data_IF_068154786666
#
_entry.id   IF_068154786666
#
_cell.length_a   1.000
_cell.length_b   1.000
_cell.length_c   1.000
_cell.angle_alpha   90.00
_cell.angle_beta   90.00
_cell.angle_gamma   90.00
#
_symmetry.space_group_name_H-M   'P 1'
#
loop_
_entity.id
_entity.type
_entity.pdbx_description
1 polymer ?
#
# COMPACT_ATOMS: atom_id res chain seq x y z
N UNK A 1 -2.10 -0.63 17.85
CA UNK A 1 -1.28 -0.05 16.51
C UNK A 1 -1.60 -1.17 15.57
N UNK A 2 -1.10 -2.74 16.15
CA UNK A 2 -0.86 -3.96 15.37
C UNK A 2 -2.65 -4.09 14.72
N UNK A 3 -3.47 -3.62 15.85
CA UNK A 3 -4.57 -4.28 15.42
C UNK A 3 -5.20 -3.22 13.95
N UNK A 4 -5.39 -1.94 13.82
CA UNK A 4 -5.60 -1.28 13.19
C UNK A 4 -4.53 -1.29 11.37
N UNK A 5 -3.40 -2.16 11.62
CA UNK A 5 -2.26 -2.76 10.75
C UNK A 5 -3.10 -4.17 10.24
N UNK A 6 -3.78 -5.00 11.30
CA UNK A 6 -4.27 -6.12 11.10
C UNK A 6 -6.12 -5.58 10.05
N UNK A 7 -6.63 -4.54 10.65
CA UNK A 7 -7.68 -4.11 9.54
C UNK A 7 -7.03 -4.13 8.25
N UNK A 8 -6.22 -3.03 7.83
CA UNK A 8 -5.70 -2.99 6.74
C UNK A 8 -5.45 -3.97 6.12
N UNK A 9 -4.92 -5.38 6.53
CA UNK A 9 -4.52 -6.51 6.07
C UNK A 9 -5.67 -7.31 5.58
N UNK A 10 -6.53 -7.32 6.57
CA UNK A 10 -8.19 -7.83 6.47
C UNK A 10 -8.72 -7.64 4.89
N UNK A 11 -8.79 -5.82 5.04
CA UNK A 11 -9.26 -5.39 4.00
C UNK A 11 -8.95 -5.48 2.64
N UNK A 12 -7.51 -5.38 2.59
CA UNK A 12 -6.36 -5.95 1.06
C UNK A 12 -6.52 -7.32 0.71
N UNK A 13 -6.65 -8.16 1.46
CA UNK A 13 -7.01 -9.33 1.47
C UNK A 13 -8.75 -9.71 0.76
N UNK A 14 -9.58 -8.89 1.28
CA UNK A 14 -10.89 -9.02 0.94
C UNK A 14 -11.09 -8.81 -0.62
N UNK A 15 -10.31 -7.59 -1.07
CA UNK A 15 -10.30 -7.14 -2.09
C UNK A 15 -9.71 -8.17 -3.12
N UNK A 16 -8.79 -9.08 -2.43
CA UNK A 16 -7.77 -9.81 -3.61
C UNK A 16 -8.29 -11.00 -3.41
N UNK A 17 -9.72 -11.27 -2.66
CA UNK A 17 -10.35 -12.52 -2.69
C UNK A 17 -11.89 -12.27 -3.60
N UNK A 18 -12.04 -10.98 -3.61
CA UNK A 18 -13.42 -10.59 -4.81
C UNK A 18 -13.14 -10.33 -5.68
N UNK A 19 -12.04 -10.36 -6.10
CA UNK A 19 -11.26 -10.01 -7.96
C UNK A 19 -10.69 -11.28 -8.39
N UNK A 20 -11.37 -12.42 -8.06
CA UNK A 20 -11.48 -13.59 -8.68
C UNK A 20 -9.73 -14.30 -8.87
N UNK A 21 -8.94 -13.40 -8.31
CA UNK A 21 -7.68 -14.08 -8.42
C UNK A 21 -7.47 -15.17 -8.31
N UNK A 22 -7.05 -16.11 -8.85
CA UNK A 22 -6.54 -17.47 -9.00
C UNK A 22 -5.46 -17.82 -8.29
N UNK A 23 -4.59 -17.30 -7.88
CA UNK A 23 -3.06 -17.00 -7.18
C UNK A 23 -2.94 -15.29 -6.16
N UNK A 24 -4.28 -15.79 -5.45
CA UNK A 24 -3.83 -14.60 -4.25
C UNK A 24 -3.37 -14.46 -3.59
N UNK A 25 -1.97 -15.79 -3.78
CA UNK A 25 -0.50 -15.80 -2.53
C UNK A 25 0.29 -14.28 -3.22
N UNK A 26 0.17 -14.30 -4.93
CA UNK A 26 0.91 -13.28 -5.64
C UNK A 26 0.59 -11.62 -4.83
N UNK A 27 -1.13 -11.52 -4.65
CA UNK A 27 -1.58 -10.46 -4.54
C UNK A 27 -0.91 -9.74 -2.94
N UNK A 28 -0.66 -11.25 -2.23
CA UNK A 28 -0.03 -10.75 -0.93
C UNK A 28 0.88 -9.92 -0.68
N UNK A 29 2.24 -10.50 -1.37
CA UNK A 29 3.34 -10.20 -1.94
C UNK A 29 3.24 -8.59 -2.33
N UNK A 30 2.47 -8.52 -3.16
CA UNK A 30 1.85 -6.78 -3.49
C UNK A 30 1.36 -5.83 -2.92
N UNK A 31 0.72 -6.37 -1.61
CA UNK A 31 0.14 -5.96 -0.24
C UNK A 31 0.86 -5.73 0.93
N UNK A 32 2.37 -6.55 0.88
CA UNK A 32 2.97 -6.03 1.62
C UNK A 32 3.64 -4.87 1.27
N UNK A 33 4.10 -5.20 -0.18
CA UNK A 33 5.44 -3.99 -0.54
C UNK A 33 4.36 -2.61 -0.33
N UNK A 34 2.63 -2.53 -1.03
CA UNK A 34 2.16 -1.56 -0.60
C UNK A 34 2.15 -0.72 0.57
N UNK A 35 2.08 -1.81 1.30
CA UNK A 35 1.51 -1.24 3.22
C UNK A 35 2.97 -0.38 3.69
N UNK A 36 4.22 -1.16 2.91
CA UNK A 36 5.79 -0.82 3.57
C UNK A 36 6.27 0.44 2.61
N UNK A 37 5.39 0.45 1.51
CA UNK A 37 5.61 1.94 0.63
C UNK A 37 4.78 2.84 1.15
N UNK A 38 3.84 2.86 1.44
CA UNK A 38 2.85 3.76 1.99
C UNK A 38 3.31 4.86 3.13
N UNK A 39 2.99 5.95 2.87
CA UNK A 39 3.49 7.16 3.79
C UNK A 39 2.74 6.89 5.13
N UNK A 40 2.82 7.21 6.37
CA UNK A 40 1.78 7.51 7.32
C UNK A 40 1.48 8.83 7.15
N UNK A 41 -0.16 9.43 7.38
CA UNK A 41 -0.47 10.05 7.08
C UNK A 41 -0.21 11.46 8.18
N UNK A 42 0.42 11.19 9.39
CA UNK A 42 0.87 12.07 10.70
C UNK A 42 2.60 12.45 10.50
N UNK A 43 3.13 10.73 10.11
CA UNK A 43 4.60 11.18 10.28
C UNK A 43 5.58 11.14 8.67
N UNK A 44 4.53 11.22 7.74
CA UNK A 44 4.84 11.48 6.33
C UNK A 44 6.04 10.62 5.84
N UNK A 45 6.53 9.76 6.61
CA UNK A 45 7.02 8.81 6.31
C UNK A 45 6.87 7.54 6.58
N UNK A 46 7.41 6.53 5.40
CA UNK A 46 6.61 5.32 4.90
C UNK A 46 7.74 4.11 6.05
N UNK A 47 6.85 2.56 6.25
CA UNK A 47 7.83 1.90 6.83
C UNK A 47 9.15 1.85 6.57
N UNK A 48 9.16 1.34 5.24
CA UNK A 48 10.83 0.73 4.88
C UNK A 48 11.77 2.26 5.36
N UNK A 49 11.25 3.03 5.29
CA UNK A 49 12.11 4.40 5.28
C UNK A 49 12.37 4.92 6.43
N UNK A 50 11.57 4.80 7.56
CA UNK A 50 12.02 4.25 8.70
C UNK A 50 13.03 3.06 9.63
N UNK A 51 12.63 2.23 8.41
CA UNK A 51 13.14 1.17 8.57
C UNK A 51 14.89 0.88 8.35
N UNK A 52 15.24 1.74 6.97
CA UNK A 52 16.42 1.12 6.24
C UNK A 52 16.99 2.59 5.72
N UNK A 53 16.26 3.74 6.42
CA UNK A 53 16.93 5.20 6.21
C UNK A 53 16.77 5.53 4.45
N UNK A 54 16.06 4.23 3.33
CA UNK A 54 15.80 4.57 2.27
C UNK A 54 14.74 5.29 1.32
N UNK A 55 14.47 5.26 0.33
CA UNK A 55 13.38 5.92 -0.38
C UNK A 55 12.62 4.06 -0.84
N UNK A 56 11.60 4.72 -0.77
CA UNK A 56 10.88 2.77 -1.44
C UNK A 56 11.01 3.31 -3.44
N UNK A 57 11.72 2.75 -4.01
CA UNK A 57 11.14 2.62 -5.40
C UNK A 57 10.06 1.82 -5.44
N UNK A 58 8.68 2.67 -5.51
CA UNK A 58 7.61 1.93 -5.99
C UNK A 58 7.57 1.75 -6.92
N UNK A 59 7.16 0.35 -7.63
CA UNK A 59 7.45 -0.16 -9.18
C UNK A 59 6.64 0.85 -9.46
N UNK A 60 6.49 1.30 -11.18
CA UNK A 60 5.89 2.34 -11.85
C UNK A 60 4.22 1.91 -11.93
N UNK A 61 4.40 0.62 -12.13
CA UNK A 61 2.99 0.15 -12.54
C UNK A 61 2.19 0.11 -11.12
N UNK A 62 2.34 0.36 -10.39
CA UNK A 62 1.68 0.59 -8.88
C UNK A 62 1.60 2.17 -8.49
N UNK A 63 2.15 2.97 -9.46
CA UNK A 63 1.98 4.61 -9.01
C UNK A 63 1.08 5.03 -9.85
N UNK A 64 0.76 4.38 -10.97
CA UNK A 64 -0.37 5.13 -11.86
C UNK A 64 -2.06 4.50 -11.17
N UNK A 65 -2.12 4.08 -9.62
CA UNK A 65 -3.58 3.76 -9.37
C UNK A 65 -3.57 4.77 -8.47
N UNK A 66 -3.03 5.89 -7.94
CA UNK A 66 -2.60 7.00 -7.15
C UNK A 66 -3.67 8.25 -7.51
N UNK A 67 -3.19 8.52 -8.94
CA UNK A 67 -3.97 9.85 -9.17
C UNK A 67 -5.31 10.37 -9.78
N UNK A 68 -6.29 9.89 -8.93
CA UNK A 68 -7.41 10.38 -8.54
C UNK A 68 -7.34 11.46 -7.17
N UNK A 69 -7.59 13.01 -7.32
CA UNK A 69 -7.87 13.42 -6.70
C UNK A 69 -6.34 14.49 -5.67
N UNK A 70 -5.29 14.89 -6.80
CA UNK A 70 -4.92 16.49 -5.76
C UNK A 70 -6.18 17.50 -6.25
N UNK A 71 -6.87 17.97 -5.58
CA UNK A 71 -8.18 19.02 -5.62
C UNK A 71 -6.97 19.86 -5.73
N UNK A 72 -6.99 20.38 -7.65
CA UNK A 72 -6.79 22.13 -7.85
C UNK A 72 -7.62 22.68 -8.79
N UNK A 73 -9.06 22.48 -8.51
CA UNK A 73 -9.69 23.83 -9.84
C UNK A 73 -9.25 25.06 -9.86
N UNK A 74 -8.30 25.35 -10.90
CA UNK A 74 -8.19 26.62 -11.45
C UNK A 74 -9.16 26.64 -12.61
#
# INVERSE_FOLDING_TARGET
>A
QVERMMSVVKNGLTIIRNYETQDWKKGLEALQLAINCTKNKTTNVSPIKALTGRQCAVPPELVTLIDEEEGTVN
#
